data_IF_325877091134
#
_entry.id   IF_325877091134
#
_cell.length_a   1.000
_cell.length_b   1.000
_cell.length_c   1.000
_cell.angle_alpha   90.00
_cell.angle_beta   90.00
_cell.angle_gamma   90.00
#
_symmetry.space_group_name_H-M   'P 1'
#
loop_
_entity.id
_entity.type
_entity.pdbx_description
1 polymer ?
#
# COMPACT_ATOMS: atom_id res chain seq x y z
N UNK A 1 -30.25 -9.42 5.43
CA UNK A 1 -28.50 -9.88 4.58
C UNK A 1 -28.22 -10.39 5.93
N UNK A 2 -27.26 -11.48 6.03
CA UNK A 2 -26.87 -12.17 7.12
C UNK A 2 -24.85 -11.25 6.70
N UNK A 3 -24.65 -10.89 8.08
CA UNK A 3 -23.44 -10.17 7.52
C UNK A 3 -22.62 -11.20 8.29
N UNK A 4 -21.79 -11.24 7.30
CA UNK A 4 -20.50 -12.11 7.45
C UNK A 4 -19.20 -11.33 7.12
N UNK A 5 -18.64 -12.06 8.17
CA UNK A 5 -17.05 -11.56 8.76
C UNK A 5 -16.07 -11.56 7.36
N UNK A 6 -15.43 -10.96 7.40
CA UNK A 6 -14.13 -10.22 5.75
C UNK A 6 -12.90 -11.11 5.97
N UNK A 7 -12.33 -12.14 4.82
CA UNK A 7 -11.37 -12.15 4.49
C UNK A 7 -10.78 -11.35 3.71
N UNK A 8 -10.00 -10.34 3.35
CA UNK A 8 -9.52 -9.95 2.34
C UNK A 8 -7.68 -10.94 2.08
N UNK A 9 -7.71 -11.14 0.64
CA UNK A 9 -6.46 -11.46 0.16
C UNK A 9 -5.95 -10.29 -1.14
N UNK A 10 -4.96 -9.47 -0.37
CA UNK A 10 -4.35 -8.39 -1.22
C UNK A 10 -3.38 -8.28 -1.61
N UNK A 11 -2.47 -9.61 -2.52
CA UNK A 11 -1.03 -9.08 -2.70
C UNK A 11 -0.62 -8.36 -3.50
N UNK A 12 0.56 -8.33 -3.82
CA UNK A 12 1.13 -7.08 -5.01
C UNK A 12 1.36 -7.54 -6.11
N UNK A 13 0.86 -6.99 -7.37
CA UNK A 13 1.61 -7.80 -8.71
C UNK A 13 2.99 -8.31 -8.51
N UNK A 14 2.86 -9.25 -9.59
CA UNK A 14 4.16 -9.80 -10.07
C UNK A 14 4.37 -9.57 -11.58
N UNK A 15 5.76 -9.41 -11.98
CA UNK A 15 6.19 -9.11 -13.23
C UNK A 15 7.50 -8.32 -13.11
N UNK A 16 8.05 -8.39 -14.46
CA UNK A 16 9.41 -7.93 -14.79
C UNK A 16 9.02 -6.25 -15.84
N UNK A 17 8.00 -5.95 -16.01
CA UNK A 17 7.67 -4.41 -16.50
C UNK A 17 6.07 -4.31 -16.24
N UNK A 18 6.15 -3.34 -15.49
CA UNK A 18 4.55 -2.68 -15.62
C UNK A 18 3.95 -2.98 -16.51
N UNK A 19 4.02 -2.66 -17.55
CA UNK A 19 3.37 -3.28 -19.36
C UNK A 19 2.95 -4.69 -19.10
N UNK A 20 3.67 -5.58 -18.55
CA UNK A 20 3.12 -6.75 -18.85
C UNK A 20 3.03 -7.69 -17.23
N UNK A 21 1.95 -7.65 -16.40
CA UNK A 21 1.75 -7.99 -15.12
C UNK A 21 1.81 -9.78 -15.77
N UNK A 22 2.04 -10.32 -15.05
CA UNK A 22 1.82 -11.90 -15.13
C UNK A 22 0.52 -11.58 -14.14
N UNK A 23 -0.88 -12.23 -14.98
CA UNK A 23 -2.08 -11.97 -14.45
C UNK A 23 -2.48 -13.63 -14.24
N UNK A 24 -2.52 -14.15 -12.88
CA UNK A 24 -2.63 -15.67 -12.63
C UNK A 24 -3.94 -15.57 -12.45
N UNK A 25 -4.72 -15.49 -13.05
CA UNK A 25 -5.95 -15.95 -12.90
C UNK A 25 -6.56 -17.08 -12.02
N UNK A 26 -5.87 -18.37 -12.03
CA UNK A 26 -5.82 -19.44 -11.44
C UNK A 26 -5.14 -19.90 -10.38
N UNK A 27 -4.02 -19.14 -10.06
CA UNK A 27 -3.75 -18.78 -8.92
C UNK A 27 -4.58 -18.14 -7.42
N UNK A 28 -5.35 -17.22 -8.15
CA UNK A 28 -6.40 -16.07 -7.74
C UNK A 28 -7.54 -17.70 -7.31
N UNK A 29 -7.94 -18.41 -8.04
CA UNK A 29 -9.27 -19.22 -8.01
C UNK A 29 -8.87 -20.47 -7.11
N UNK A 30 -7.70 -20.90 -7.37
CA UNK A 30 -7.02 -21.58 -6.12
C UNK A 30 -7.23 -21.90 -4.99
N UNK A 31 -6.67 -20.26 -4.40
CA UNK A 31 -6.89 -20.09 -3.12
C UNK A 31 -8.06 -19.01 -2.59
N UNK A 32 -9.09 -19.07 -3.51
CA UNK A 32 -10.51 -18.50 -3.18
C UNK A 32 -11.03 -20.28 -2.91
N UNK A 33 -11.23 -20.91 -3.61
CA UNK A 33 -12.13 -22.68 -3.38
C UNK A 33 -11.11 -22.91 -2.37
N UNK A 34 -9.62 -23.21 -2.16
CA UNK A 34 -9.05 -23.73 -0.82
C UNK A 34 -9.50 -22.83 0.57
N UNK A 35 -9.85 -21.89 0.02
CA UNK A 35 -10.33 -21.21 1.83
C UNK A 35 -11.33 -21.66 2.29
N UNK A 36 -12.07 -21.13 0.94
CA UNK A 36 -13.85 -21.74 1.37
C UNK A 36 -13.77 -23.09 1.70
N UNK A 37 -12.94 -24.30 1.41
CA UNK A 37 -13.20 -25.36 1.59
C UNK A 37 -13.50 -25.91 3.56
N UNK A 38 -12.37 -24.57 3.76
CA UNK A 38 -11.82 -24.97 5.53
C UNK A 38 -12.17 -24.18 6.43
N UNK A 39 -13.52 -23.15 6.21
CA UNK A 39 -13.96 -22.19 6.53
C UNK A 39 -15.75 -22.04 6.37
N UNK A 40 -16.58 -21.49 7.37
CA UNK A 40 -17.78 -21.43 7.29
C UNK A 40 -17.90 -20.61 6.59
N UNK A 41 -18.24 -20.54 5.46
CA UNK A 41 -18.77 -19.74 4.10
C UNK A 41 -20.30 -18.66 4.43
N UNK A 42 -21.32 -19.46 5.37
CA UNK A 42 -22.47 -18.21 5.66
C UNK A 42 -21.93 -18.13 6.89
N UNK A 43 -20.63 -17.50 7.79
CA UNK A 43 -19.92 -16.68 8.62
C UNK A 43 -18.97 -15.97 8.14
N UNK A 44 -18.33 -16.54 6.84
CA UNK A 44 -17.57 -15.83 6.34
C UNK A 44 -17.05 -15.97 4.99
N UNK A 45 -16.62 -14.58 4.35
CA UNK A 45 -16.82 -14.60 2.83
C UNK A 45 -15.44 -14.46 2.57
N UNK A 46 -14.59 -14.52 1.43
CA UNK A 46 -13.25 -14.18 0.80
C UNK A 46 -13.47 -13.59 -0.22
N UNK A 47 -12.82 -12.08 0.09
CA UNK A 47 -12.54 -11.26 -1.08
C UNK A 47 -11.03 -10.84 -1.23
N UNK A 48 -10.75 -10.66 -3.06
CA UNK A 48 -9.44 -10.62 -3.31
C UNK A 48 -9.29 -9.51 -3.60
N UNK A 49 -8.41 -8.52 -3.39
CA UNK A 49 -7.88 -7.14 -4.23
C UNK A 49 -6.94 -7.38 -4.82
N UNK A 50 -6.79 -7.78 -6.30
CA UNK A 50 -5.42 -7.41 -6.82
C UNK A 50 -5.16 -6.00 -7.09
N UNK A 51 -3.95 -6.28 -7.53
CA UNK A 51 -3.61 -4.88 -7.97
C UNK A 51 -4.70 -4.52 -9.76
N UNK A 52 -4.39 -3.59 -9.72
CA UNK A 52 -5.22 -2.49 -10.95
C UNK A 52 -4.67 -3.46 -12.29
N UNK A 53 -3.82 -3.73 -12.61
CA UNK A 53 -3.05 -3.95 -13.79
C UNK A 53 -3.75 -5.82 -14.33
N UNK A 54 -3.40 -6.59 -12.86
CA UNK A 54 -3.73 -8.21 -12.37
C UNK A 54 -5.44 -7.64 -12.79
N UNK A 55 -6.41 -6.97 -12.14
CA UNK A 55 -7.94 -6.93 -12.11
C UNK A 55 -8.12 -6.42 -13.61
N UNK A 56 -7.77 -5.90 -13.84
CA UNK A 56 -8.08 -5.46 -15.49
C UNK A 56 -8.23 -7.02 -16.61
N UNK A 57 -7.31 -7.87 -16.15
CA UNK A 57 -7.13 -9.00 -16.48
C UNK A 57 -8.38 -9.94 -16.41
N UNK A 58 -8.64 -10.29 -14.97
CA UNK A 58 -9.28 -11.17 -14.73
C UNK A 58 -11.01 -10.63 -14.28
N UNK A 59 -11.29 -9.68 -14.36
CA UNK A 59 -12.51 -8.75 -14.15
C UNK A 59 -13.58 -9.80 -14.04
N UNK A 60 -13.13 -10.55 -15.77
CA UNK A 60 -14.32 -11.03 -16.62
C UNK A 60 -14.18 -12.69 -16.53
N UNK A 61 -13.78 -12.89 -15.54
CA UNK A 61 -13.74 -14.48 -15.26
C UNK A 61 -14.60 -14.60 -13.87
N UNK A 62 -15.61 -15.20 -14.88
CA UNK A 62 -16.71 -15.82 -14.31
C UNK A 62 -16.61 -16.85 -12.98
N UNK A 63 -15.15 -17.26 -13.23
CA UNK A 63 -14.75 -18.25 -11.34
C UNK A 63 -14.30 -17.06 -10.02
N UNK A 64 -14.37 -15.75 -10.54
CA UNK A 64 -13.78 -15.32 -9.88
C UNK A 64 -14.82 -13.47 -9.80
N UNK A 65 -16.20 -14.21 -9.69
CA UNK A 65 -17.47 -13.31 -10.24
C UNK A 65 -18.09 -13.06 -8.64
N UNK A 66 -17.41 -12.54 -7.86
CA UNK A 66 -18.37 -11.62 -6.67
C UNK A 66 -17.47 -11.88 -5.46
N UNK A 67 -16.04 -12.28 -5.77
CA UNK A 67 -15.15 -12.65 -5.08
C UNK A 67 -13.65 -11.20 -5.19
N UNK A 68 -14.19 -10.72 -6.68
CA UNK A 68 -13.18 -9.48 -6.67
C UNK A 68 -13.39 -8.63 -6.09
N UNK A 69 -12.39 -7.48 -5.74
CA UNK A 69 -12.48 -5.94 -5.43
C UNK A 69 -12.16 -5.04 -6.25
N UNK A 70 -12.66 -4.22 -6.55
CA UNK A 70 -12.77 -3.27 -7.62
C UNK A 70 -11.51 -2.09 -7.01
N UNK A 71 -10.20 -2.11 -8.09
CA UNK A 71 -9.01 -1.35 -7.32
C UNK A 71 -10.03 0.32 -7.27
N UNK A 72 -10.96 0.49 -7.91
CA UNK A 72 -11.54 2.14 -7.66
C UNK A 72 -12.16 2.17 -6.37
N UNK A 73 -12.52 1.17 -5.83
CA UNK A 73 -12.76 1.56 -4.19
C UNK A 73 -11.41 2.19 -3.61
N UNK A 74 -12.19 3.21 -2.60
CA UNK A 74 -11.06 3.44 -1.31
C UNK A 74 -10.47 2.33 -0.66
N UNK A 75 -9.03 1.89 -0.38
CA UNK A 75 -8.75 0.94 -0.02
C UNK A 75 -8.26 1.37 1.59
N UNK A 76 -8.77 2.23 2.15
CA UNK A 76 -8.91 2.18 3.60
C UNK A 76 -10.37 1.97 4.23
N UNK A 77 -11.38 2.47 2.98
CA UNK A 77 -12.85 1.95 3.38
C UNK A 77 -12.65 0.31 3.50
N UNK A 78 -12.25 -0.23 2.27
CA UNK A 78 -12.40 -1.84 2.23
C UNK A 78 -11.63 -2.48 3.28
N UNK A 79 -10.58 -2.01 3.68
CA UNK A 79 -9.91 -2.15 5.24
C UNK A 79 -10.53 -1.99 6.36
N UNK A 80 -11.30 -0.82 6.52
CA UNK A 80 -12.59 -0.72 7.58
C UNK A 80 -13.58 -1.82 7.55
N UNK A 81 -13.62 -2.19 6.48
CA UNK A 81 -14.90 -3.52 7.06
C UNK A 81 -14.18 -5.26 7.25
N UNK A 82 -12.64 -5.06 6.62
CA UNK A 82 -11.76 -6.38 6.83
C UNK A 82 -11.41 -6.88 7.96
N UNK A 83 -12.38 -7.88 8.16
CA UNK A 83 -11.92 -8.72 9.38
C UNK A 83 -10.18 -9.17 9.97
N UNK A 84 -10.12 -9.98 8.37
CA UNK A 84 -8.29 -10.80 8.17
C UNK A 84 -8.24 -9.71 6.83
N UNK A 85 -7.00 -9.67 7.24
CA UNK A 85 -5.74 -9.27 6.06
C UNK A 85 -4.94 -10.62 5.73
N UNK A 86 -4.81 -11.04 4.65
CA UNK A 86 -4.35 -12.02 4.15
C UNK A 86 -2.96 -11.21 3.05
N UNK A 87 -2.26 -10.79 3.31
CA UNK A 87 -1.23 -10.33 2.40
C UNK A 87 0.07 -10.82 2.07
N UNK A 88 1.14 -10.11 1.34
CA UNK A 88 2.27 -10.72 0.93
C UNK A 88 3.46 -9.58 1.57
N UNK A 89 3.89 -8.89 0.44
CA UNK A 89 5.24 -7.91 1.04
C UNK A 89 4.70 -6.34 0.13
N UNK A 90 3.09 -6.30 0.32
CA UNK A 90 1.96 -5.40 -0.22
C UNK A 90 2.68 -4.34 1.54
N UNK A 91 2.58 -2.99 1.23
CA UNK A 91 2.42 -2.10 1.88
C UNK A 91 1.24 -1.83 2.83
N UNK A 92 -0.13 -2.37 2.49
CA UNK A 92 -1.24 -2.43 2.57
C UNK A 92 -1.41 -2.99 4.39
N UNK A 93 -0.18 -3.79 4.80
CA UNK A 93 -0.43 -3.86 6.09
C UNK A 93 0.01 -3.04 7.11
N UNK A 94 0.83 -2.00 6.95
CA UNK A 94 1.28 -0.96 7.67
C UNK A 94 -0.26 -0.11 7.62
N UNK A 95 -1.00 0.05 6.24
CA UNK A 95 -2.62 0.72 6.92
C UNK A 95 -3.90 0.23 7.83
N UNK A 96 -3.18 -1.26 7.32
CA UNK A 96 -4.41 -2.52 8.19
C UNK A 96 -3.77 -2.54 9.69
N UNK A 97 -2.39 -2.23 10.46
CA UNK A 97 -2.41 -2.41 11.68
C UNK A 97 -3.01 -1.72 12.51
N UNK A 98 -3.57 -0.08 12.27
CA UNK A 98 -4.07 0.28 13.07
C UNK A 98 -5.26 -0.55 13.09
N UNK A 99 -5.80 -1.57 12.86
CA UNK A 99 -7.39 -1.71 13.07
C UNK A 99 -7.05 -3.01 14.18
N UNK A 100 -5.98 -3.25 14.61
CA UNK A 100 -6.12 -4.48 15.65
C UNK A 100 -6.37 -6.18 15.33
N UNK A 101 -6.39 -5.80 14.43
CA UNK A 101 -7.06 -6.91 13.36
C UNK A 101 -6.14 -7.92 13.09
N UNK A 102 -6.57 -9.47 12.64
CA UNK A 102 -5.46 -10.26 12.74
C UNK A 102 -4.65 -9.80 10.49
N UNK A 103 -3.35 -9.91 10.89
CA UNK A 103 -2.57 -10.36 9.65
C UNK A 103 -2.13 -11.78 9.34
N UNK A 104 -2.13 -11.68 8.53
CA UNK A 104 -1.11 -13.37 7.87
C UNK A 104 -0.32 -13.23 6.68
N UNK A 105 0.28 -13.66 6.14
CA UNK A 105 1.37 -13.43 4.25
C UNK A 105 1.45 -14.37 4.06
N UNK A 106 0.82 -14.70 3.24
CA UNK A 106 1.21 -15.62 1.75
C UNK A 106 1.99 -15.77 0.98
N UNK A 107 3.59 -16.03 0.96
CA UNK A 107 4.12 -15.68 0.03
C UNK A 107 5.30 -17.55 -0.57
N UNK A 108 4.54 -17.31 -1.65
CA UNK A 108 5.03 -18.71 -2.66
C UNK A 108 6.26 -18.55 -2.77
N UNK A 109 6.94 -16.91 -3.13
CA UNK A 109 7.93 -16.73 -3.66
C UNK A 109 8.90 -16.50 -2.91
N UNK A 110 9.15 -16.68 -1.23
CA UNK A 110 9.90 -15.94 -0.71
C UNK A 110 11.29 -16.12 -0.88
N UNK A 111 11.72 -17.13 -1.73
CA UNK A 111 13.01 -17.50 -1.99
C UNK A 111 14.08 -16.52 -3.10
N UNK A 112 12.84 -16.71 -3.82
CA UNK A 112 13.31 -15.72 -5.44
C UNK A 112 13.09 -14.50 -4.91
N UNK A 113 12.42 -13.51 -4.27
CA UNK A 113 11.97 -12.33 -3.90
C UNK A 113 13.52 -11.86 -2.98
N UNK A 114 13.89 -13.01 -1.81
CA UNK A 114 15.02 -12.35 -1.44
C UNK A 114 15.89 -11.96 -1.88
N UNK A 115 16.47 -12.72 -2.92
CA UNK A 115 17.53 -12.81 -3.94
C UNK A 115 17.19 -11.33 -5.09
N UNK A 116 16.26 -11.07 -5.02
CA UNK A 116 16.19 -10.52 -6.18
C UNK A 116 15.87 -8.98 -5.96
N UNK A 117 15.07 -8.09 -4.78
CA UNK A 117 14.39 -7.23 -4.69
C UNK A 117 14.41 -6.67 -3.07
N UNK A 118 15.09 -7.54 -2.54
CA UNK A 118 15.42 -7.37 -1.09
C UNK A 118 14.00 -7.29 -0.06
N UNK A 119 14.12 -7.76 1.30
CA UNK A 119 12.93 -7.45 2.09
C UNK A 119 13.05 -6.45 3.02
N UNK A 120 11.73 -5.96 2.92
CA UNK A 120 11.70 -4.53 4.27
C UNK A 120 11.66 -5.49 5.18
N UNK A 121 11.52 -6.33 5.66
CA UNK A 121 11.25 -7.39 6.95
C UNK A 121 11.12 -8.64 6.56
N UNK A 122 12.62 -9.28 7.35
CA UNK A 122 12.15 -10.61 7.53
C UNK A 122 11.02 -11.44 8.20
N UNK A 123 10.49 -12.19 7.36
CA UNK A 123 9.55 -13.00 7.84
C UNK A 123 8.96 -13.43 9.54
N UNK A 124 10.31 -13.35 10.23
CA UNK A 124 9.88 -13.58 11.30
C UNK A 124 9.68 -11.98 12.45
N UNK A 125 9.70 -11.26 11.49
CA UNK A 125 9.56 -9.74 11.89
C UNK A 125 8.20 -9.45 11.80
N UNK A 126 7.63 -9.95 10.82
CA UNK A 126 6.22 -9.47 10.35
C UNK A 126 5.44 -9.58 11.65
N UNK A 127 4.34 -8.54 11.30
CA UNK A 127 3.05 -8.46 12.38
C UNK A 127 2.11 -9.84 12.20
N UNK A 128 2.86 -10.83 11.97
CA UNK A 128 1.43 -12.03 11.67
C UNK A 128 2.26 -13.10 11.15
N UNK A 129 1.77 -14.43 10.87
CA UNK A 129 2.42 -15.74 10.52
C UNK A 129 2.81 -15.52 9.09
N UNK A 130 3.70 -15.96 8.65
CA UNK A 130 4.36 -15.90 7.04
C UNK A 130 4.28 -17.57 6.65
N UNK A 131 3.75 -17.66 5.29
CA UNK A 131 4.32 -19.03 4.29
C UNK A 131 4.21 -18.97 3.21
N UNK A 132 4.70 -20.04 2.66
CA UNK A 132 4.58 -20.16 1.42
C UNK A 132 3.23 -21.26 0.57
N UNK A 133 3.15 -21.59 1.55
CA UNK A 133 1.65 -23.18 1.69
C UNK A 133 0.52 -22.49 1.43
N UNK A 134 0.23 -22.56 0.78
CA UNK A 134 -1.90 -22.63 0.65
C UNK A 134 -2.05 -23.35 1.61
N UNK A 135 -1.98 -24.96 1.76
CA UNK A 135 -2.65 -25.26 2.73
C UNK A 135 -2.21 -25.29 4.09
N UNK A 136 -0.94 -24.59 4.51
CA UNK A 136 -0.69 -23.72 5.97
C UNK A 136 -1.43 -23.09 6.19
N UNK A 137 -1.55 -22.05 5.00
CA UNK A 137 -2.33 -20.70 5.04
C UNK A 137 -3.82 -21.08 5.40
N UNK A 138 -4.41 -22.10 4.56
CA UNK A 138 -5.93 -22.48 4.42
C UNK A 138 -6.01 -22.87 6.00
N UNK A 139 -5.43 -23.91 6.53
CA UNK A 139 -5.62 -24.06 8.07
C UNK A 139 -5.52 -23.28 8.84
N UNK A 140 -4.04 -22.28 9.04
CA UNK A 140 -4.75 -20.81 9.74
C UNK A 140 -5.79 -19.97 9.62
N UNK A 141 -6.48 -19.76 8.26
CA UNK A 141 -7.76 -19.02 7.81
C UNK A 141 -8.65 -19.69 8.36
N UNK A 142 -8.67 -21.24 8.92
CA UNK A 142 -9.93 -21.96 9.63
C UNK A 142 -9.81 -21.52 11.29
N UNK A 143 -9.18 -20.66 12.05
CA UNK A 143 -9.20 -19.70 12.71
C UNK A 143 -8.00 -19.05 12.99
N UNK A 144 -8.40 -18.08 12.72
CA UNK A 144 -7.49 -16.79 12.57
C UNK A 144 -6.99 -16.23 13.20
N UNK A 145 -7.59 -15.80 14.48
CA UNK A 145 -7.21 -15.19 16.00
C UNK A 145 -6.37 -16.42 16.86
N UNK A 146 -6.72 -17.50 16.58
CA UNK A 146 -5.59 -18.46 16.80
C UNK A 146 -4.40 -18.35 16.67
N UNK A 147 -4.63 -18.66 15.27
CA UNK A 147 -3.18 -18.61 14.68
C UNK A 147 -2.52 -17.22 14.01
N UNK A 148 -2.92 -16.18 14.77
CA UNK A 148 -1.99 -15.16 15.28
C UNK A 148 -1.52 -14.99 16.29
N UNK A 149 -2.15 -16.01 17.45
CA UNK A 149 -1.49 -15.46 18.85
C UNK A 149 -0.16 -15.10 19.61
N UNK A 150 0.45 -16.25 19.10
CA UNK A 150 2.13 -15.72 19.15
C UNK A 150 2.85 -14.97 18.43
N UNK A 151 1.85 -13.98 17.44
CA UNK A 151 2.72 -12.54 16.82
C UNK A 151 2.27 -11.33 17.61
N UNK A 152 1.24 -11.87 18.89
CA UNK A 152 0.79 -10.56 19.30
C UNK A 152 2.05 -9.22 19.71
N UNK A 153 2.90 -9.53 19.99
CA UNK A 153 4.31 -8.68 19.99
C UNK A 153 4.91 -8.25 19.19
N UNK A 154 5.15 -9.30 17.94
CA UNK A 154 5.05 -8.67 16.85
C UNK A 154 4.46 -7.80 16.31
N UNK A 155 3.12 -7.59 16.33
CA UNK A 155 2.02 -7.09 16.31
C UNK A 155 1.69 -5.62 17.17
N UNK A 156 1.92 -5.65 18.07
CA UNK A 156 2.52 -4.55 19.22
C UNK A 156 3.71 -3.60 18.73
N UNK A 157 4.33 -4.44 18.54
CA UNK A 157 6.14 -3.58 18.11
C UNK A 157 5.63 -2.81 17.05
N UNK A 158 5.14 -3.67 15.93
CA UNK A 158 4.81 -2.52 14.22
C UNK A 158 4.45 -2.09 14.12
N UNK A 159 3.04 -1.78 15.42
CA UNK A 159 2.10 -1.00 15.61
C UNK A 159 2.88 0.47 15.76
N UNK A 160 3.88 0.32 17.00
CA UNK A 160 4.05 1.36 17.96
C UNK A 160 5.16 1.87 16.96
N UNK A 161 5.95 0.93 16.54
CA UNK A 161 7.31 1.56 15.08
C UNK A 161 6.18 2.41 14.14
N UNK A 162 5.35 1.93 13.19
CA UNK A 162 5.12 2.32 12.04
C UNK A 162 3.40 3.30 12.10
N UNK A 163 2.43 3.19 13.33
CA UNK A 163 1.31 3.57 13.50
C UNK A 163 1.32 4.63 14.65
N UNK A 164 2.61 5.40 15.18
CA UNK A 164 2.96 5.90 16.32
C UNK A 164 1.92 7.07 16.49
N UNK A 165 1.24 7.66 15.10
CA UNK A 165 0.53 8.96 14.67
C UNK A 165 -0.89 8.72 14.72
N UNK A 166 -1.47 7.51 14.38
CA UNK A 166 -2.84 6.95 14.04
C UNK A 166 -3.65 6.86 14.98
N UNK A 167 -4.22 8.04 15.26
CA UNK A 167 -5.27 8.10 16.57
C UNK A 167 -6.13 8.55 16.02
N UNK A 168 -6.28 8.91 14.81
CA UNK A 168 -7.79 9.41 14.49
C UNK A 168 -7.86 10.84 13.86
N UNK A 169 -6.90 11.19 14.25
CA UNK A 169 -6.61 13.07 14.64
C UNK A 169 -5.68 13.03 13.54
N UNK A 170 -5.47 12.91 12.45
CA UNK A 170 -3.99 12.61 11.70
C UNK A 170 -4.37 14.17 11.16
N UNK A 171 -5.21 13.97 10.23
CA UNK A 171 -5.92 14.91 9.21
C UNK A 171 -6.42 16.41 9.78
N UNK A 172 -6.78 16.16 11.18
CA UNK A 172 -7.22 17.60 11.62
C UNK A 172 -5.67 17.97 12.36
N UNK A 173 -5.00 17.64 12.62
CA UNK A 173 -3.51 18.28 13.42
C UNK A 173 -2.55 18.94 11.58
N UNK A 174 -2.90 18.23 10.72
CA UNK A 174 -2.54 18.95 9.73
C UNK A 174 -3.14 20.07 9.06
N UNK A 175 -4.44 20.05 8.93
CA UNK A 175 -5.42 21.25 9.02
C UNK A 175 -5.11 22.42 9.76
N UNK A 176 -4.85 22.37 10.99
CA UNK A 176 -4.75 22.91 11.85
C UNK A 176 -3.18 23.19 12.05
N UNK A 177 -2.28 22.67 11.36
CA UNK A 177 -1.02 23.45 11.27
C UNK A 177 -0.76 24.01 10.32
N UNK A 178 -1.67 24.11 8.99
CA UNK A 178 -1.25 24.70 7.80
C UNK A 178 -2.22 25.94 7.78
N UNK A 179 -3.38 25.79 8.41
CA UNK A 179 -4.23 26.94 8.07
C UNK A 179 -4.66 28.05 9.68
N UNK A 180 -4.31 27.43 10.82
CA UNK A 180 -4.19 28.03 12.28
C UNK A 180 -3.05 28.21 12.77
N UNK A 181 -1.63 27.71 11.98
CA UNK A 181 -0.39 27.35 12.71
C UNK A 181 -0.28 27.19 13.78
N UNK A 182 -0.85 26.27 14.18
CA UNK A 182 -1.15 25.66 15.70
C UNK A 182 -0.12 24.53 15.13
N UNK A 183 1.10 23.94 15.68
CA UNK A 183 1.69 22.83 16.00
C UNK A 183 2.06 21.96 16.90
N UNK A 184 1.27 21.99 17.84
CA UNK A 184 1.00 21.27 18.74
C UNK A 184 0.79 19.38 18.24
N UNK A 185 1.61 18.52 18.87
CA UNK A 185 1.20 17.50 18.54
C UNK A 185 2.27 16.91 17.06
N UNK A 186 2.82 17.98 16.67
CA UNK A 186 3.36 17.67 15.28
C UNK A 186 5.06 17.99 15.15
N UNK A 187 5.92 17.40 14.90
CA UNK A 187 6.91 17.67 14.30
C UNK A 187 6.88 18.42 13.28
N UNK A 188 7.44 19.66 13.24
CA UNK A 188 8.00 20.29 12.68
C UNK A 188 9.08 20.50 12.62
N UNK A 189 9.70 20.36 11.15
CA UNK A 189 11.20 20.20 11.09
C UNK A 189 11.35 21.39 10.08
N UNK A 190 11.90 22.80 10.40
CA UNK A 190 12.37 23.76 9.63
C UNK A 190 14.02 23.95 9.82
N UNK A 191 14.06 23.07 8.19
CA UNK A 191 15.57 23.60 7.95
C UNK A 191 16.22 25.01 8.00
N UNK A 192 16.91 25.06 8.77
CA UNK A 192 17.84 26.13 8.91
C UNK A 192 18.59 26.18 7.50
N UNK A 193 18.05 26.84 6.53
CA UNK A 193 18.32 27.35 4.81
C UNK A 193 18.26 29.24 5.52
N UNK A 194 19.05 29.80 5.13
CA UNK A 194 19.32 31.25 4.70
C UNK A 194 19.53 31.63 3.42
N UNK A 195 18.68 30.69 2.57
CA UNK A 195 18.82 30.97 0.84
C UNK A 195 17.38 31.99 1.12
N UNK A 196 17.29 32.60 0.02
CA UNK A 196 16.28 33.61 -0.59
C UNK A 196 15.31 32.60 -1.49
N UNK A 197 14.16 32.23 -0.84
CA UNK A 197 13.63 31.49 -1.16
C UNK A 197 12.94 32.05 -2.52
N UNK A 198 12.86 30.95 -3.86
CA UNK A 198 12.17 31.63 -5.26
C UNK A 198 11.36 30.27 -5.79
N UNK A 199 9.83 30.65 -6.07
CA UNK A 199 8.69 30.07 -6.43
C UNK A 199 8.47 30.60 -7.83
N UNK A 200 9.02 29.35 -9.07
CA UNK A 200 8.63 29.39 -10.22
C UNK A 200 7.57 28.64 -10.97
N UNK A 201 6.43 29.35 -11.39
CA UNK A 201 5.11 28.74 -11.56
C UNK A 201 5.22 28.34 -13.22
N UNK A 202 5.88 27.85 -13.71
CA UNK A 202 5.80 27.77 -15.29
C UNK A 202 4.18 26.98 -15.65
N UNK A 203 3.62 27.44 -17.10
CA UNK A 203 2.33 26.42 -17.49
C UNK A 203 3.30 24.78 -18.06
N UNK A 204 2.74 24.76 -19.05
CA UNK A 204 3.23 23.81 -19.74
C UNK A 204 4.79 24.23 -20.67
N UNK A 205 5.64 23.04 -20.13
CA UNK A 205 6.69 23.53 -20.40
C UNK A 205 7.25 22.79 -22.01
N UNK A 206 6.70 23.92 -23.25
CA UNK A 206 6.76 23.53 -24.46
C UNK A 206 8.21 23.51 -25.16
N UNK A 207 8.71 22.36 -25.75
CA UNK A 207 9.88 23.13 -26.79
C UNK A 207 9.68 24.06 -27.50
N UNK A 208 10.46 25.11 -26.93
CA UNK A 208 10.44 26.68 -27.40
C UNK A 208 11.23 27.25 -26.76
N UNK A 209 11.47 28.91 -27.14
CA UNK A 209 12.31 29.78 -26.59
C UNK A 209 12.08 29.95 -24.88
N UNK A 210 10.46 29.75 -24.96
CA UNK A 210 10.41 30.47 -22.85
C UNK A 210 10.81 28.70 -22.61
N UNK A 211 10.92 28.16 -22.89
CA UNK A 211 11.28 26.31 -21.91
C UNK A 211 12.90 26.75 -21.91
N UNK A 212 13.51 26.77 -23.32
CA UNK A 212 14.92 27.28 -23.68
C UNK A 212 15.17 28.36 -22.39
N UNK A 213 14.86 29.67 -22.11
CA UNK A 213 15.15 30.81 -21.67
C UNK A 213 15.10 29.71 -20.15
N UNK A 214 13.62 29.85 -19.64
CA UNK A 214 13.66 28.88 -18.04
C UNK A 214 14.63 28.14 -17.96
N UNK A 215 15.13 27.14 -18.23
CA UNK A 215 16.33 26.53 -18.18
C UNK A 215 17.43 27.13 -17.90
N UNK A 216 17.57 28.25 -19.07
CA UNK A 216 18.52 28.78 -19.09
C UNK A 216 18.80 29.70 -17.66
N UNK A 217 17.64 30.37 -17.13
CA UNK A 217 17.72 30.89 -15.76
C UNK A 217 17.95 30.28 -14.64
N UNK A 218 17.35 29.08 -14.86
CA UNK A 218 17.87 28.02 -13.32
C UNK A 218 19.28 27.42 -13.62
N UNK A 219 19.83 27.08 -14.52
CA UNK A 219 21.42 26.89 -15.08
C UNK A 219 22.05 27.71 -14.46
N UNK A 220 21.99 29.26 -14.42
CA UNK A 220 22.67 30.76 -13.85
C UNK A 220 21.82 30.79 -12.66
N UNK A 221 21.19 30.50 -11.72
CA UNK A 221 20.89 30.53 -10.51
C UNK A 221 21.90 30.22 -9.49
N UNK A 222 22.45 31.00 -8.54
CA UNK A 222 23.08 30.64 -7.82
C UNK A 222 22.43 30.20 -6.56
N UNK A 223 22.56 29.07 -6.93
CA UNK A 223 22.37 27.52 -5.18
C UNK A 223 22.28 28.16 -4.13
N UNK A 224 23.82 28.83 -3.72
CA UNK A 224 23.98 29.33 -2.34
C UNK A 224 23.41 30.16 -1.85
N UNK A 225 22.79 31.00 -2.65
CA UNK A 225 22.05 31.86 -2.12
C UNK A 225 20.55 32.15 -2.46
N UNK A 226 20.19 31.09 -3.16
CA UNK A 226 19.01 30.79 -3.34
C UNK A 226 18.06 29.41 -3.03
N UNK A 227 16.83 28.97 -2.69
CA UNK A 227 16.36 27.96 -2.63
C UNK A 227 15.03 27.78 -3.83
N UNK A 228 15.44 27.57 -4.54
CA UNK A 228 14.80 27.27 -5.84
C UNK A 228 13.14 26.65 -6.33
N UNK A 229 12.23 26.34 -5.90
CA UNK A 229 10.90 25.78 -6.30
C UNK A 229 10.68 26.28 -8.23
N UNK A 230 10.66 24.58 -9.08
CA UNK A 230 10.12 25.35 -9.89
C UNK A 230 8.70 24.16 -10.20
N UNK A 231 7.72 24.94 -10.46
CA UNK A 231 6.40 24.04 -10.74
C UNK A 231 5.87 24.43 -12.48
N UNK A 232 6.06 22.88 -13.06
CA UNK A 232 5.55 22.84 -14.34
C UNK A 232 4.29 22.04 -14.39
N UNK A 233 2.94 22.27 -14.68
CA UNK A 233 1.91 21.94 -15.21
C UNK A 233 1.54 20.30 -15.58
N UNK A 234 2.62 20.24 -16.75
CA UNK A 234 3.23 18.91 -17.44
C UNK A 234 4.45 19.41 -17.70
N UNK A 235 5.37 17.62 -17.37
CA UNK A 235 6.68 17.42 -17.81
C UNK A 235 7.29 17.55 -19.27
N UNK A 236 8.37 18.34 -19.34
CA UNK A 236 8.72 18.33 -20.71
C UNK A 236 8.74 17.78 -21.16
N UNK A 237 8.45 17.73 -22.11
CA UNK A 237 7.73 16.44 -23.26
C UNK A 237 9.44 15.69 -24.05
N UNK A 238 9.87 14.47 -23.08
CA UNK A 238 11.06 13.92 -23.97
C UNK A 238 10.36 13.48 -25.68
N UNK A 239 11.12 13.58 -26.49
CA UNK A 239 11.64 13.65 -27.65
C UNK A 239 11.23 12.21 -28.25
#
# INVERSE_FOLDING_TARGET
MKIRRLIMYAPTWKGNSFSNPQADGEGYEKLYNKVCEVIDTNKWQVLIKPHQAVFDKIKDDEKLKGCLVSPRLDTNEVLSVTDVLVSDYSSIFFDFLVTDRPIMFYIPDLEEYKDTRGLYMEPEKLPGPATDSLDKLSEMLANPYEAVKDWADNYRNAKEQFCPGDDGHVSERIVNAIFKNEYNHIKVVRPLQNKKKIFISLGRALQNGITHSFLSLLNNLNYDRFDVTAYLYEPIADD
#
